data_IF_327763868309
#
_entry.id   IF_327763868309
#
_cell.length_a   1.000
_cell.length_b   1.000
_cell.length_c   1.000
_cell.angle_alpha   90.00
_cell.angle_beta   90.00
_cell.angle_gamma   90.00
#
_symmetry.space_group_name_H-M   'P 1'
#
loop_
_entity.id
_entity.type
_entity.pdbx_description
1 polymer ?
#
# COMPACT_ATOMS: atom_id res chain seq x y z
N UNK A 1 18.59 -12.48 27.33
CA UNK A 1 19.67 -12.22 26.77
C UNK A 1 20.60 -11.45 28.26
N UNK A 2 21.36 -12.56 28.64
CA UNK A 2 22.32 -11.69 30.16
C UNK A 2 23.01 -10.88 29.59
N UNK A 3 23.06 -9.20 30.59
CA UNK A 3 23.62 -8.43 29.74
C UNK A 3 25.55 -8.45 29.70
N UNK A 4 25.96 -10.02 30.41
CA UNK A 4 27.45 -10.18 30.28
C UNK A 4 27.09 -11.11 28.83
N UNK A 5 26.57 -11.25 28.52
CA UNK A 5 26.45 -12.24 27.14
C UNK A 5 26.74 -11.02 25.49
N UNK A 6 26.06 -9.83 26.18
CA UNK A 6 26.16 -8.69 24.94
C UNK A 6 27.28 -8.19 23.85
N UNK A 7 28.82 -8.91 24.60
CA UNK A 7 29.86 -8.71 23.92
C UNK A 7 30.16 -9.67 23.15
N UNK A 8 29.95 -11.19 23.23
CA UNK A 8 29.80 -12.33 22.59
C UNK A 8 28.93 -12.44 21.26
N UNK A 9 27.49 -11.64 22.05
CA UNK A 9 26.34 -11.53 20.47
C UNK A 9 27.06 -10.62 19.67
N UNK A 10 27.68 -9.33 19.74
CA UNK A 10 27.87 -8.31 19.10
C UNK A 10 29.12 -8.81 18.26
N UNK A 11 29.83 -9.43 18.58
CA UNK A 11 31.23 -9.83 17.75
C UNK A 11 30.46 -11.53 16.88
N UNK A 12 29.81 -12.32 17.12
CA UNK A 12 29.07 -12.79 16.57
C UNK A 12 27.71 -12.22 14.99
N UNK A 13 27.20 -11.54 15.69
CA UNK A 13 26.19 -10.66 14.72
C UNK A 13 26.56 -10.64 13.16
N UNK A 14 25.58 -11.23 12.45
CA UNK A 14 25.65 -11.00 10.98
C UNK A 14 24.68 -10.55 10.73
N UNK A 15 24.00 -9.01 9.82
CA UNK A 15 22.89 -9.43 9.49
C UNK A 15 22.41 -10.50 8.08
N UNK A 16 21.16 -11.00 8.45
CA UNK A 16 20.82 -11.52 6.90
C UNK A 16 21.42 -11.07 5.68
N UNK A 17 21.80 -11.70 5.30
CA UNK A 17 22.54 -11.79 3.83
C UNK A 17 21.34 -10.07 2.81
N UNK A 18 20.20 -11.00 3.11
CA UNK A 18 19.25 -10.20 1.92
C UNK A 18 19.19 -9.00 2.42
N UNK A 19 19.54 -8.29 3.78
CA UNK A 19 19.70 -6.99 4.65
C UNK A 19 21.03 -6.27 3.85
N UNK A 20 21.75 -7.18 3.72
CA UNK A 20 23.34 -6.70 3.50
C UNK A 20 23.70 -5.44 2.28
N UNK A 21 22.40 -6.17 1.17
CA UNK A 21 22.44 -5.64 -0.27
C UNK A 21 21.56 -4.91 -0.27
N UNK A 22 20.71 -4.19 0.48
CA UNK A 22 19.34 -3.29 -0.03
C UNK A 22 19.92 -1.74 0.06
N UNK A 23 19.16 -1.14 -1.32
CA UNK A 23 19.86 0.54 -0.98
C UNK A 23 19.02 1.15 0.50
N UNK A 24 19.58 1.97 0.55
CA UNK A 24 19.21 2.87 2.03
C UNK A 24 18.09 3.36 0.98
N UNK A 25 17.15 3.95 1.60
CA UNK A 25 15.74 4.68 1.52
C UNK A 25 15.82 5.59 1.70
N UNK A 26 15.51 7.14 1.11
CA UNK A 26 15.74 8.06 1.86
C UNK A 26 14.98 8.36 2.67
N UNK A 27 14.76 9.62 4.15
CA UNK A 27 13.53 9.39 4.58
C UNK A 27 12.08 9.92 4.19
N UNK A 28 12.50 11.25 2.64
CA UNK A 28 11.17 11.57 2.36
C UNK A 28 10.64 10.05 1.14
N UNK A 29 10.88 9.12 0.92
CA UNK A 29 10.67 8.26 0.40
C UNK A 29 9.81 7.38 1.61
N UNK A 30 10.03 6.97 2.65
CA UNK A 30 9.70 6.41 3.67
C UNK A 30 8.12 6.06 3.49
N UNK A 31 7.41 7.75 3.02
CA UNK A 31 6.04 7.44 3.05
C UNK A 31 5.50 6.04 1.71
N UNK A 32 6.45 6.60 0.86
CA UNK A 32 6.16 5.59 -0.35
C UNK A 32 6.08 3.98 -0.04
N UNK A 33 6.56 3.49 0.76
CA UNK A 33 6.67 2.33 1.45
C UNK A 33 5.72 1.80 2.59
N UNK A 34 5.19 2.86 2.96
CA UNK A 34 4.00 2.72 3.76
C UNK A 34 2.69 2.60 3.23
N UNK A 35 2.70 3.55 2.21
CA UNK A 35 1.43 3.71 1.46
C UNK A 35 1.57 2.23 0.63
N UNK A 36 2.24 1.37 -0.20
CA UNK A 36 1.97 0.43 -0.72
C UNK A 36 2.16 -1.03 0.41
N UNK A 37 2.62 -0.72 1.62
CA UNK A 37 1.57 -2.04 2.52
C UNK A 37 0.94 -1.59 2.84
N UNK A 38 0.00 -0.27 3.32
CA UNK A 38 -1.41 -0.14 3.58
C UNK A 38 -2.15 -0.34 2.71
N UNK A 39 -1.86 0.08 1.16
CA UNK A 39 -2.60 -0.68 0.45
C UNK A 39 -3.13 -1.93 0.08
N UNK A 40 -1.63 -2.81 0.38
CA UNK A 40 -1.78 -4.24 0.29
C UNK A 40 -2.86 -4.63 1.49
N UNK A 41 -2.47 -4.06 2.61
CA UNK A 41 -3.49 -4.64 4.08
C UNK A 41 -5.06 -4.07 3.90
N UNK A 42 -4.96 -3.24 3.29
CA UNK A 42 -6.76 -2.99 2.79
C UNK A 42 -7.09 -3.25 1.77
N UNK A 43 -6.59 -3.97 1.04
CA UNK A 43 -7.14 -4.95 -0.10
C UNK A 43 -7.69 -6.02 0.22
N UNK A 44 -6.12 -6.60 1.15
CA UNK A 44 -7.06 -8.12 1.86
C UNK A 44 -8.50 -7.83 2.92
N UNK A 45 -7.69 -6.91 3.75
CA UNK A 45 -9.47 -6.13 4.45
C UNK A 45 -10.79 -6.45 4.07
N UNK A 46 -10.66 -5.69 2.78
CA UNK A 46 -11.27 -5.28 2.01
C UNK A 46 -12.25 -6.84 1.36
N UNK A 47 -11.22 -7.49 0.63
CA UNK A 47 -11.89 -9.06 0.36
C UNK A 47 -11.93 -9.94 0.97
N UNK A 48 -11.82 -9.91 2.27
CA UNK A 48 -11.92 -10.93 3.56
C UNK A 48 -13.54 -10.28 4.50
N UNK A 49 -13.65 -8.99 3.87
CA UNK A 49 -15.14 -8.49 4.30
C UNK A 49 -16.10 -9.19 3.83
N UNK A 50 -15.98 -8.65 1.91
CA UNK A 50 -16.50 -9.44 1.07
C UNK A 50 -16.94 -10.72 1.11
N UNK A 51 -15.92 -11.55 1.64
CA UNK A 51 -15.94 -12.80 1.74
C UNK A 51 -16.95 -13.15 2.81
N UNK A 52 -16.62 -12.15 3.35
CA UNK A 52 -17.71 -12.32 5.24
C UNK A 52 -16.87 -13.27 6.23
N UNK A 53 -15.78 -13.33 5.77
CA UNK A 53 -14.90 -14.13 7.10
C UNK A 53 -14.03 -12.79 7.81
N UNK A 54 -14.55 -11.25 7.32
CA UNK A 54 -14.02 -10.02 8.16
C UNK A 54 -15.79 -9.39 8.41
N UNK A 55 -16.11 -9.25 9.66
CA UNK A 55 -17.38 -8.81 10.06
C UNK A 55 -17.53 -7.16 9.81
N UNK A 56 -16.24 -6.55 10.13
CA UNK A 56 -16.31 -5.05 9.86
C UNK A 56 -15.39 -4.47 8.61
N UNK A 57 -15.95 -3.68 7.88
CA UNK A 57 -15.20 -2.96 6.78
C UNK A 57 -13.74 -2.05 7.42
N UNK A 58 -12.93 -2.43 6.53
CA UNK A 58 -11.70 -1.34 7.36
C UNK A 58 -11.94 -0.15 6.98
N UNK A 59 -10.96 0.73 8.33
CA UNK A 59 -11.40 2.01 8.86
C UNK A 59 -11.28 3.07 7.37
N UNK A 60 -9.81 1.92 6.83
CA UNK A 60 -9.54 3.71 5.84
C UNK A 60 -10.53 3.06 4.57
N UNK A 61 -11.49 3.50 4.48
CA UNK A 61 -12.05 4.04 3.31
C UNK A 61 -12.43 5.11 2.82
N UNK A 62 -12.31 6.56 3.83
CA UNK A 62 -11.57 7.88 3.05
C UNK A 62 -12.11 8.78 4.58
N UNK A 63 -11.15 9.34 4.62
CA UNK A 63 -9.99 10.36 3.72
C UNK A 63 -8.75 9.14 4.12
N UNK A 64 -7.89 8.87 2.66
CA UNK A 64 -6.95 8.46 3.17
C UNK A 64 -5.52 9.16 3.36
N UNK A 65 -4.82 9.02 4.03
CA UNK A 65 -3.80 9.28 4.59
C UNK A 65 -3.07 9.82 3.41
N UNK A 66 -2.76 8.39 2.56
CA UNK A 66 -1.73 8.86 1.48
C UNK A 66 -2.59 9.73 0.42
N UNK A 67 -3.48 10.28 0.72
CA UNK A 67 -4.00 11.37 -0.21
C UNK A 67 -3.22 12.82 0.01
N UNK A 68 -3.29 13.13 1.16
CA UNK A 68 -2.48 13.78 1.84
C UNK A 68 -1.21 14.12 1.25
N UNK A 69 -0.42 12.81 1.46
CA UNK A 69 0.89 13.07 0.80
C UNK A 69 0.74 13.34 -0.58
N UNK A 70 0.31 12.97 -1.54
CA UNK A 70 0.47 12.84 -2.78
C UNK A 70 0.12 14.06 -3.27
N UNK A 71 -0.75 14.88 -2.54
CA UNK A 71 -1.18 16.54 -2.98
C UNK A 71 0.71 17.60 -1.79
N UNK A 72 1.12 16.73 -1.21
CA UNK A 72 2.38 17.42 -0.53
C UNK A 72 3.01 17.43 -1.67
N UNK A 73 3.36 15.85 -2.31
CA UNK A 73 4.76 15.78 -3.00
C UNK A 73 4.16 16.51 -4.35
N UNK A 74 3.36 16.56 -4.81
CA UNK A 74 2.85 17.40 -5.89
C UNK A 74 3.18 18.71 -5.81
N UNK A 75 3.36 19.51 -4.78
CA UNK A 75 3.34 21.09 -4.67
C UNK A 75 4.83 20.92 -4.40
N UNK A 76 5.00 19.98 -3.51
CA UNK A 76 7.17 20.10 -3.20
C UNK A 76 7.58 19.89 -4.71
N UNK A 77 7.00 18.91 -5.52
CA UNK A 77 8.22 19.07 -6.66
C UNK A 77 9.11 18.10 -6.90
N UNK A 78 9.47 17.42 -6.28
CA UNK A 78 10.45 16.17 -6.31
C UNK A 78 10.01 14.96 -7.27
N UNK A 79 9.25 14.88 -7.61
CA UNK A 79 8.54 13.71 -8.38
C UNK A 79 7.94 14.67 -10.09
N UNK A 80 8.43 13.73 -10.55
CA UNK A 80 7.79 14.14 -12.17
C UNK A 80 6.23 13.88 -12.10
N UNK A 81 5.84 15.66 -12.44
CA UNK A 81 3.77 15.94 -12.08
C UNK A 81 3.20 14.31 -12.87
N UNK A 82 3.83 14.00 -14.04
CA UNK A 82 3.14 13.14 -15.04
C UNK A 82 3.41 11.71 -14.05
N UNK A 83 3.96 11.67 -13.01
CA UNK A 83 4.51 10.17 -12.75
C UNK A 83 3.31 10.14 -11.82
N UNK A 84 3.26 11.38 -10.76
CA UNK A 84 2.17 11.67 -9.72
C UNK A 84 1.04 11.44 -9.92
N UNK A 85 0.71 12.12 -11.26
CA UNK A 85 -0.53 12.06 -11.75
C UNK A 85 -1.19 10.56 -11.79
N UNK A 86 -0.52 9.64 -12.56
CA UNK A 86 -0.82 8.68 -12.95
C UNK A 86 -0.99 7.51 -11.47
N UNK A 87 -0.33 8.12 -10.61
CA UNK A 87 -0.97 7.11 -9.34
C UNK A 87 -2.10 7.61 -8.39
N UNK A 88 -2.25 9.54 -8.52
CA UNK A 88 -3.39 9.49 -8.34
C UNK A 88 -4.64 8.92 -8.70
N UNK A 89 -4.59 8.99 -10.41
CA UNK A 89 -5.82 8.20 -10.68
C UNK A 89 -6.06 6.81 -10.80
N UNK A 90 -4.58 6.21 -10.51
CA UNK A 90 -5.40 4.78 -10.05
C UNK A 90 -5.63 4.39 -8.70
N UNK A 91 -5.12 5.67 -8.22
CA UNK A 91 -5.60 5.61 -6.29
C UNK A 91 -7.18 5.54 -6.73
N UNK A 92 -7.61 6.98 -7.53
CA UNK A 92 -8.94 7.69 -7.17
C UNK A 92 -9.81 6.25 -7.91
N UNK A 93 -9.47 5.11 -8.71
CA UNK A 93 -10.03 4.70 -9.41
C UNK A 93 -9.82 3.36 -8.72
N UNK A 94 -9.18 2.91 -7.73
CA UNK A 94 -9.38 2.13 -6.68
C UNK A 94 -10.47 1.86 -5.84
N UNK A 95 -10.63 3.29 -5.10
CA UNK A 95 -11.68 3.64 -4.15
C UNK A 95 -13.03 3.73 -5.19
N UNK A 96 -13.49 4.21 -6.12
CA UNK A 96 -14.72 4.43 -6.96
C UNK A 96 -14.81 2.81 -6.98
N UNK A 97 -13.88 2.03 -7.74
CA UNK A 97 -14.37 0.70 -7.45
C UNK A 97 -14.84 0.08 -6.58
N UNK A 98 -14.43 0.40 -5.21
CA UNK A 98 -14.32 -0.32 -4.19
C UNK A 98 -15.73 -0.06 -3.45
N UNK A 99 -16.19 1.37 -3.85
CA UNK A 99 -17.56 2.13 -3.19
C UNK A 99 -18.05 1.32 -4.25
N UNK A 100 -18.09 0.94 -5.59
CA UNK A 100 -19.04 0.44 -6.27
C UNK A 100 -19.56 -1.56 -5.76
N UNK A 101 -18.28 -2.14 -5.43
CA UNK A 101 -18.27 -3.18 -4.89
C UNK A 101 -19.49 -3.27 -3.36
N UNK A 102 -18.77 -2.29 -2.50
CA UNK A 102 -19.23 -2.09 -1.58
C UNK A 102 -20.90 -1.94 -1.74
N UNK A 103 -21.58 -1.16 -2.76
CA UNK A 103 -23.75 -1.09 -3.38
C UNK A 103 -23.53 -2.43 -3.29
N UNK A 104 -22.95 -3.11 -4.69
CA UNK A 104 -23.40 -4.31 -4.85
C UNK A 104 -23.50 -5.33 -3.61
N UNK A 105 -22.68 -5.25 -2.39
CA UNK A 105 -22.64 -5.86 -1.54
C UNK A 105 -23.98 -6.00 -0.43
N UNK A 106 -24.21 -4.37 -0.40
CA UNK A 106 -25.25 -4.02 0.75
C UNK A 106 -26.43 -4.23 0.20
N UNK A 107 -26.76 -4.52 -1.35
CA UNK A 107 -28.11 -5.23 -2.41
C UNK A 107 -27.75 -6.53 -2.67
N UNK A 108 -27.02 -7.30 -1.45
CA UNK A 108 -27.02 -9.14 -1.79
C UNK A 108 -26.73 -9.39 -2.78
N UNK A 109 -26.38 -8.88 -3.71
CA UNK A 109 -25.41 -9.15 -5.01
C UNK A 109 -23.89 -9.85 -4.53
N UNK A 110 -23.99 -9.96 -3.81
CA UNK A 110 -22.61 -10.00 -3.48
C UNK A 110 -22.06 -11.10 -4.76
N UNK A 111 -22.06 -12.18 -5.27
CA UNK A 111 -21.55 -12.63 -6.24
C UNK A 111 -21.03 -12.21 -7.17
N UNK A 112 -21.69 -10.88 -7.54
CA UNK A 112 -21.17 -9.98 -8.32
C UNK A 112 -20.07 -9.03 -8.29
N UNK A 113 -20.15 -8.75 -6.50
CA UNK A 113 -18.99 -7.76 -6.05
C UNK A 113 -17.76 -8.57 -6.51
N UNK A 114 -17.75 -10.08 -5.56
CA UNK A 114 -16.29 -11.19 -6.02
C UNK A 114 -15.73 -10.92 -7.45
N UNK A 115 -16.77 -11.47 -8.30
CA UNK A 115 -16.55 -11.60 -9.62
C UNK A 115 -15.56 -10.14 -10.15
N UNK A 116 -15.58 -8.96 -9.18
CA UNK A 116 -15.26 -7.97 -9.57
C UNK A 116 -13.98 -7.52 -8.88
N UNK A 117 -13.62 -8.19 -7.64
CA UNK A 117 -12.42 -8.35 -7.20
C UNK A 117 -11.47 -8.27 -7.65
N UNK A 118 -11.07 -9.34 -8.65
CA UNK A 118 -9.84 -9.15 -9.81
C UNK A 118 -9.47 -7.89 -10.58
N UNK A 119 -10.25 -7.08 -10.84
CA UNK A 119 -10.57 -5.54 -10.83
C UNK A 119 -9.46 -4.96 -9.90
N UNK A 120 -9.63 -5.40 -8.43
CA UNK A 120 -9.80 -4.18 -7.66
C UNK A 120 -7.94 -4.85 -7.82
N UNK A 121 -7.45 -6.11 -7.52
CA UNK A 121 -6.25 -6.53 -7.31
C UNK A 121 -5.81 -5.48 -8.59
N UNK A 122 -6.06 -5.61 -9.83
CA UNK A 122 -5.53 -5.39 -11.07
C UNK A 122 -4.80 -3.32 -10.79
N UNK A 123 -5.60 -2.96 -9.90
CA UNK A 123 -5.70 -1.83 -9.72
C UNK A 123 -4.78 -1.13 -8.66
N UNK A 124 -4.42 -2.59 -7.66
CA UNK A 124 -3.67 -2.51 -6.55
C UNK A 124 -2.00 -2.75 -7.30
N UNK A 125 -2.12 -3.49 -7.91
CA UNK A 125 -0.84 -4.13 -8.46
C UNK A 125 -0.51 -3.03 -9.23
N UNK A 126 -0.80 -1.97 -10.01
CA UNK A 126 -1.00 -1.17 -11.28
C UNK A 126 -0.22 -0.12 -9.99
N UNK A 127 -0.92 0.14 -9.05
CA UNK A 127 -0.72 1.39 -8.40
C UNK A 127 0.57 1.04 -7.55
N UNK A 128 1.35 -0.23 -7.27
CA UNK A 128 2.10 -0.38 -6.45
C UNK A 128 3.51 -0.53 -7.47
N UNK A 129 3.26 -0.72 -9.43
CA UNK A 129 4.49 -0.98 -9.23
C UNK A 129 4.55 0.64 -9.76
N UNK A 130 3.81 1.34 -9.70
CA UNK A 130 4.22 2.77 -9.97
C UNK A 130 4.70 3.42 -8.79
N UNK A 131 4.21 3.18 -7.59
CA UNK A 131 4.88 3.58 -6.44
C UNK A 131 6.62 2.86 -6.51
N UNK A 132 6.76 1.77 -6.90
CA UNK A 132 7.76 1.02 -6.74
C UNK A 132 8.95 2.22 -7.91
N UNK A 133 8.47 2.13 -8.97
CA UNK A 133 9.16 3.21 -10.17
C UNK A 133 9.36 4.46 -9.83
N UNK A 134 8.83 4.97 -8.52
CA UNK A 134 9.53 6.14 -7.68
C UNK A 134 10.96 5.78 -7.30
N UNK A 135 11.38 5.19 -5.58
CA UNK A 135 12.02 4.32 -5.70
C UNK A 135 12.87 4.16 -6.32
N UNK A 136 13.23 3.70 -7.84
CA UNK A 136 13.89 3.20 -8.38
C UNK A 136 14.65 4.31 -8.90
N UNK A 137 13.86 5.69 -8.72
CA UNK A 137 14.84 7.00 -9.44
C UNK A 137 15.22 8.19 -8.60
N UNK A 138 15.51 7.58 -7.69
CA UNK A 138 15.89 8.28 -6.39
C UNK A 138 17.36 8.26 -6.37
#
# INVERSE_FOLDING_TARGET
MPAADLPGWAAAWRPDPHWVNRSAVSRDEVPILFAGVEHRAWIMAFEAFLKGTREALPLDHHPCRFSAWLEAESLAGRNAPSALAVIAALHQQMHTLAEALLVLHAQGRNPEALARLGELHALRDRLLEHLAGLLEKS
#
